data_IF_140514464105
#
_entry.id   IF_140514464105
#
_cell.length_a   1.000
_cell.length_b   1.000
_cell.length_c   1.000
_cell.angle_alpha   90.00
_cell.angle_beta   90.00
_cell.angle_gamma   90.00
#
_symmetry.space_group_name_H-M   'P 1'
#
loop_
_entity.id
_entity.type
_entity.pdbx_description
1 polymer ?
#
# COMPACT_ATOMS: atom_id res chain seq x y z
N UNK A 1 26.38 17.98 4.98
CA UNK A 1 25.60 16.70 5.81
C UNK A 1 25.90 15.66 5.94
N UNK A 2 26.67 14.84 5.24
CA UNK A 2 27.23 13.49 5.63
C UNK A 2 27.96 13.42 7.09
N UNK A 3 28.66 13.91 7.80
CA UNK A 3 29.20 14.20 8.98
C UNK A 3 28.29 13.63 10.04
N UNK A 4 27.25 14.24 10.08
CA UNK A 4 25.93 14.00 11.33
C UNK A 4 25.51 12.89 11.25
N UNK A 5 25.41 12.37 10.61
CA UNK A 5 24.93 10.59 10.44
C UNK A 5 26.49 9.93 11.01
N UNK A 6 27.52 10.11 10.49
CA UNK A 6 28.71 8.92 11.49
C UNK A 6 28.65 9.01 13.07
N UNK A 7 28.37 10.40 13.40
CA UNK A 7 28.77 11.05 14.79
C UNK A 7 27.03 9.74 15.80
N UNK A 8 25.99 10.22 14.83
CA UNK A 8 25.38 9.48 15.66
C UNK A 8 25.35 7.80 16.15
N UNK A 9 25.93 7.09 14.89
CA UNK A 9 25.93 5.84 14.91
C UNK A 9 27.08 5.69 15.98
N UNK A 10 28.02 6.62 15.83
CA UNK A 10 29.68 6.60 16.84
C UNK A 10 28.83 6.48 18.47
N UNK A 11 27.92 7.60 18.69
CA UNK A 11 27.44 8.06 19.96
C UNK A 11 26.98 7.00 20.34
N UNK A 12 25.65 5.84 19.49
CA UNK A 12 25.11 5.37 20.09
C UNK A 12 26.10 3.82 20.81
N UNK A 13 26.97 3.44 19.67
CA UNK A 13 27.47 2.59 20.35
C UNK A 13 28.77 2.83 21.51
N UNK A 14 29.12 3.92 21.75
CA UNK A 14 29.49 4.59 22.81
C UNK A 14 28.42 4.63 24.19
N UNK A 15 27.01 4.42 23.85
CA UNK A 15 26.38 4.71 24.87
C UNK A 15 26.01 3.20 25.92
N UNK A 16 25.84 2.34 24.45
CA UNK A 16 26.12 0.42 24.33
C UNK A 16 27.45 0.07 25.00
N UNK A 17 28.41 0.50 24.98
CA UNK A 17 29.44 0.19 25.50
C UNK A 17 30.24 0.69 26.88
N UNK A 18 29.37 1.39 27.66
CA UNK A 18 29.49 1.88 28.66
C UNK A 18 28.70 1.05 29.61
N UNK A 19 29.81 0.45 30.53
CA UNK A 19 29.24 -0.63 31.95
C UNK A 19 28.14 -0.29 32.81
N UNK A 20 27.51 0.50 32.60
CA UNK A 20 26.24 0.85 33.39
C UNK A 20 25.10 0.23 33.09
N UNK A 21 25.02 -1.13 32.74
CA UNK A 21 23.84 -2.02 32.49
C UNK A 21 23.78 -2.69 34.00
N UNK A 22 23.21 -1.88 34.95
CA UNK A 22 22.93 -2.54 36.48
C UNK A 22 21.77 -3.66 36.00
N UNK A 23 21.91 -4.76 36.53
CA UNK A 23 21.37 -5.74 36.68
C UNK A 23 20.04 -5.79 37.20
N UNK A 24 19.37 -5.82 36.54
CA UNK A 24 17.90 -5.38 37.35
C UNK A 24 16.98 -6.44 38.47
N UNK A 25 16.95 -5.40 38.98
CA UNK A 25 16.16 -6.06 40.73
C UNK A 25 15.33 -7.71 40.28
N UNK A 26 15.62 -8.78 40.75
CA UNK A 26 15.34 -9.92 41.07
C UNK A 26 13.60 -10.42 40.75
N UNK A 27 12.55 -9.32 41.38
CA UNK A 27 11.85 -9.45 41.39
C UNK A 27 11.01 -8.94 40.23
N UNK A 28 11.71 -8.31 39.43
CA UNK A 28 11.45 -7.71 37.99
C UNK A 28 11.66 -8.64 36.91
N UNK A 29 12.48 -9.21 37.21
CA UNK A 29 13.34 -10.70 36.04
C UNK A 29 12.27 -11.73 36.21
N UNK A 30 11.83 -12.08 37.49
CA UNK A 30 10.91 -13.26 37.85
C UNK A 30 9.44 -12.95 37.02
N UNK A 31 8.81 -11.83 37.06
CA UNK A 31 7.44 -11.00 36.74
C UNK A 31 8.23 -11.07 35.35
N UNK A 32 9.04 -11.00 34.59
CA UNK A 32 9.14 -11.29 32.98
C UNK A 32 8.93 -12.22 32.47
N UNK A 33 10.04 -13.31 33.35
CA UNK A 33 9.70 -14.78 33.15
C UNK A 33 8.68 -15.63 33.03
N UNK A 34 7.71 -14.98 34.04
CA UNK A 34 6.32 -15.61 34.03
C UNK A 34 5.47 -15.07 33.15
N UNK A 35 5.62 -13.42 32.95
CA UNK A 35 5.01 -13.21 31.73
C UNK A 35 5.43 -14.19 30.49
N UNK A 36 6.95 -14.36 29.76
CA UNK A 36 7.48 -14.95 28.74
C UNK A 36 6.38 -16.60 28.86
N UNK A 37 6.60 -17.02 29.48
CA UNK A 37 6.55 -18.42 29.74
C UNK A 37 4.67 -18.86 29.88
N UNK A 38 3.55 -17.69 30.03
CA UNK A 38 2.45 -17.87 29.54
C UNK A 38 2.45 -17.07 27.99
N UNK A 39 3.33 -16.35 27.21
CA UNK A 39 3.11 -16.18 25.96
C UNK A 39 3.81 -17.28 25.25
N UNK A 40 3.07 -18.46 24.74
CA UNK A 40 3.74 -19.68 24.51
C UNK A 40 4.27 -19.51 22.98
N UNK A 41 4.94 -20.15 22.58
CA UNK A 41 6.12 -19.96 21.70
C UNK A 41 5.74 -19.29 20.01
N UNK A 42 5.80 -18.28 20.27
CA UNK A 42 5.63 -17.38 19.26
C UNK A 42 7.20 -16.48 19.05
N UNK A 43 8.10 -17.41 17.97
CA UNK A 43 9.37 -16.50 17.91
C UNK A 43 9.13 -14.84 17.89
N UNK A 44 9.57 -14.60 18.52
CA UNK A 44 9.63 -12.83 18.28
C UNK A 44 10.76 -12.95 18.44
N UNK A 45 11.73 -12.09 17.74
CA UNK A 45 13.57 -11.71 17.53
C UNK A 45 13.01 -10.08 18.23
N UNK A 46 14.23 -9.52 18.41
CA UNK A 46 14.34 -7.93 19.09
C UNK A 46 14.06 -7.13 18.28
N UNK A 47 14.24 -5.87 18.71
CA UNK A 47 13.82 -4.51 18.02
C UNK A 47 14.30 -5.10 16.21
N UNK A 48 14.67 -5.19 16.01
CA UNK A 48 15.32 -5.95 14.69
C UNK A 48 14.16 -6.69 14.25
N UNK A 49 13.54 -7.62 14.78
CA UNK A 49 12.18 -8.44 14.48
C UNK A 49 11.21 -7.36 14.52
N UNK A 50 11.04 -6.65 15.02
CA UNK A 50 9.77 -5.67 15.13
C UNK A 50 10.32 -4.86 13.82
N UNK A 51 11.57 -4.29 13.81
CA UNK A 51 11.55 -3.73 12.13
C UNK A 51 11.15 -3.96 10.85
N UNK A 52 11.52 -5.88 11.10
CA UNK A 52 11.61 -6.70 9.96
C UNK A 52 10.01 -6.97 9.99
N UNK A 53 9.30 -6.33 11.00
CA UNK A 53 7.48 -6.31 10.91
C UNK A 53 6.73 -5.39 10.32
N UNK A 54 7.74 -4.36 9.80
CA UNK A 54 6.85 -3.48 9.35
C UNK A 54 7.12 -3.67 7.70
N UNK A 55 6.10 -3.52 6.79
CA UNK A 55 5.91 -3.32 5.57
C UNK A 55 5.60 -2.64 5.15
N UNK A 56 6.71 -1.88 4.17
CA UNK A 56 6.73 -0.67 3.14
C UNK A 56 6.13 -0.85 2.28
N UNK A 57 4.97 -0.40 2.56
CA UNK A 57 3.60 -0.06 1.44
C UNK A 57 4.03 1.26 0.48
N UNK A 58 4.56 2.11 1.67
CA UNK A 58 5.36 2.92 0.62
C UNK A 58 6.55 3.79 1.37
N UNK A 59 7.32 4.57 1.35
CA UNK A 59 8.25 5.06 1.53
C UNK A 59 8.38 5.91 2.33
N UNK A 60 6.96 6.99 2.75
CA UNK A 60 7.07 7.85 3.22
C UNK A 60 6.15 7.34 4.89
N UNK A 61 5.58 6.58 4.91
CA UNK A 61 4.68 6.29 6.26
C UNK A 61 4.90 5.03 6.96
N UNK A 62 5.59 4.23 7.48
CA UNK A 62 5.84 3.17 8.15
C UNK A 62 4.42 2.89 9.12
N UNK A 63 3.86 1.99 8.78
CA UNK A 63 2.73 1.45 9.93
C UNK A 63 2.93 0.11 10.54
N UNK A 64 2.82 -0.04 11.70
CA UNK A 64 3.52 -1.20 12.62
C UNK A 64 2.30 -2.58 11.98
N UNK A 65 3.02 -3.92 11.64
CA UNK A 65 1.99 -4.54 11.44
C UNK A 65 0.70 -4.88 13.02
N UNK A 66 -0.11 -4.72 12.31
CA UNK A 66 -1.51 -5.20 13.22
C UNK A 66 -2.25 -3.68 13.23
N UNK A 67 -1.87 -2.86 12.70
CA UNK A 67 -2.65 -1.30 13.04
C UNK A 67 -2.82 -1.54 11.75
N UNK A 68 -4.20 -2.06 11.29
CA UNK A 68 -5.30 -1.74 10.32
C UNK A 68 -5.45 0.11 10.40
N UNK A 69 -5.62 0.86 10.20
CA UNK A 69 -5.47 2.51 10.46
C UNK A 69 -7.30 2.27 10.26
N UNK A 70 -7.97 2.74 11.20
CA UNK A 70 -9.62 3.20 10.47
C UNK A 70 -10.40 3.50 10.14
N UNK A 71 -8.96 4.22 9.26
CA UNK A 71 -9.49 4.97 7.94
C UNK A 71 -9.76 4.50 6.68
N UNK A 72 -10.85 4.02 6.11
CA UNK A 72 -11.26 3.08 5.22
C UNK A 72 -10.00 3.31 4.35
N UNK A 73 -9.86 2.24 4.58
CA UNK A 73 -7.98 1.46 3.79
C UNK A 73 -8.25 1.56 2.12
N UNK A 74 -7.43 2.80 1.59
CA UNK A 74 -7.49 3.02 0.35
C UNK A 74 -6.27 1.83 0.20
N UNK A 75 -6.75 1.26 -1.22
CA UNK A 75 -5.89 0.34 -1.87
C UNK A 75 -5.16 0.60 -2.94
N UNK A 76 -3.85 0.90 -3.12
CA UNK A 76 -3.13 1.15 -4.27
C UNK A 76 -2.36 0.00 -5.09
N UNK A 77 -2.34 -0.09 -6.22
CA UNK A 77 -1.78 -1.23 -7.09
C UNK A 77 -1.42 -0.52 -8.39
N UNK A 78 -0.40 -0.87 -8.79
CA UNK A 78 0.48 -0.79 -10.26
C UNK A 78 -0.02 -2.54 -11.19
N UNK A 79 -0.49 -1.50 -12.39
CA UNK A 79 -0.61 -2.65 -13.17
C UNK A 79 -0.03 -2.38 -15.05
N UNK A 80 0.66 -3.35 -15.20
CA UNK A 80 1.23 -3.56 -16.35
C UNK A 80 0.22 -3.57 -17.81
N UNK A 81 0.12 -2.53 -18.29
CA UNK A 81 -0.68 -2.49 -19.59
C UNK A 81 -0.03 -2.88 -21.02
N UNK A 82 -0.35 -3.80 -21.84
CA UNK A 82 0.52 -4.25 -22.59
C UNK A 82 -0.42 -4.01 -24.01
N UNK A 83 -0.06 -3.46 -24.81
CA UNK A 83 -0.56 -3.27 -26.21
C UNK A 83 -1.72 -4.38 -26.60
N UNK A 84 -2.63 -4.59 -27.72
CA UNK A 84 -3.23 -5.73 -27.64
C UNK A 84 -2.50 -6.06 -29.32
N UNK A 85 -1.88 -7.22 -29.69
CA UNK A 85 -1.32 -7.64 -30.44
C UNK A 85 -1.50 -7.56 -31.61
N UNK A 86 -0.51 -5.98 -32.52
CA UNK A 86 -0.92 -5.85 -33.77
C UNK A 86 0.01 -4.23 -33.61
N UNK A 87 -0.43 -3.71 -32.31
CA UNK A 87 0.27 -1.98 -31.82
C UNK A 87 1.94 -2.30 -32.04
N UNK A 88 2.18 -1.06 -32.66
CA UNK A 88 4.07 -1.21 -32.40
C UNK A 88 4.30 -0.31 -31.18
N UNK A 89 3.46 0.41 -30.86
CA UNK A 89 3.96 0.93 -29.20
C UNK A 89 4.55 0.27 -28.11
N UNK A 90 4.95 1.08 -27.23
CA UNK A 90 5.30 0.40 -25.51
C UNK A 90 4.16 0.19 -24.50
N UNK A 91 3.72 -0.73 -24.43
CA UNK A 91 2.97 -0.89 -23.18
C UNK A 91 3.08 0.75 -22.19
N UNK A 92 2.62 0.87 -21.16
CA UNK A 92 2.08 1.57 -19.92
C UNK A 92 1.85 1.09 -18.70
N UNK A 93 2.09 1.95 -17.98
CA UNK A 93 1.44 1.43 -16.59
C UNK A 93 0.52 2.03 -16.10
N UNK A 94 -0.46 1.76 -15.05
CA UNK A 94 -1.57 2.25 -14.69
C UNK A 94 -1.45 2.20 -12.96
N UNK A 95 -1.14 3.31 -12.23
CA UNK A 95 -1.04 3.45 -11.09
C UNK A 95 -2.54 3.88 -10.54
N UNK A 96 -2.69 3.10 -10.03
CA UNK A 96 -4.20 3.55 -9.14
C UNK A 96 -4.58 2.90 -7.91
N UNK A 97 -5.35 4.33 -7.38
CA UNK A 97 -5.98 4.33 -6.11
C UNK A 97 -7.47 3.76 -6.18
N UNK A 98 -7.77 3.18 -5.13
CA UNK A 98 -8.84 2.82 -4.83
C UNK A 98 -9.86 3.16 -3.53
N UNK A 99 -10.59 3.64 -3.41
CA UNK A 99 -10.78 4.29 -1.89
C UNK A 99 -12.30 4.25 -1.42
N UNK A 100 -12.78 3.60 -0.49
CA UNK A 100 -14.05 3.22 -0.26
C UNK A 100 -14.85 4.51 0.13
N UNK A 101 -15.69 4.84 -0.21
CA UNK A 101 -15.89 6.61 0.79
C UNK A 101 -17.50 6.45 1.77
N UNK A 102 -18.02 5.62 1.26
CA UNK A 102 -18.69 5.66 2.62
C UNK A 102 -19.79 3.83 2.40
N UNK A 103 -19.27 2.88 1.59
CA UNK A 103 -19.47 1.26 2.00
C UNK A 103 -20.03 0.97 0.57
N UNK A 104 -21.09 1.95 0.24
CA UNK A 104 -21.58 1.52 -1.37
C UNK A 104 -20.74 2.87 -2.57
N UNK A 105 -19.90 3.53 -2.02
CA UNK A 105 -19.55 4.37 -3.20
C UNK A 105 -17.68 3.89 -3.19
N UNK A 106 -16.88 3.56 -4.73
CA UNK A 106 -15.52 4.05 -4.72
C UNK A 106 -15.32 5.14 -5.38
N UNK A 107 -13.83 5.64 -4.92
CA UNK A 107 -13.10 6.14 -5.90
C UNK A 107 -12.03 5.60 -6.75
N UNK A 108 -11.86 5.82 -7.51
CA UNK A 108 -11.00 5.40 -8.63
C UNK A 108 -10.20 6.77 -8.92
N UNK A 109 -8.79 7.13 -8.22
CA UNK A 109 -7.89 8.18 -8.44
C UNK A 109 -6.64 6.90 -9.76
N UNK A 110 -6.53 7.67 -10.62
CA UNK A 110 -5.67 7.21 -10.77
C UNK A 110 -4.60 7.36 -12.37
N UNK A 111 -3.82 7.16 -12.36
CA UNK A 111 -2.46 7.98 -13.81
C UNK A 111 -1.92 6.72 -14.71
N UNK A 112 -1.68 7.07 -15.86
CA UNK A 112 -1.21 6.56 -17.06
C UNK A 112 -0.04 6.68 -17.05
N UNK A 113 1.15 6.08 -17.17
CA UNK A 113 2.86 6.15 -17.32
C UNK A 113 2.93 5.60 -18.37
N UNK A 114 3.78 6.09 -19.55
CA UNK A 114 4.28 7.41 -19.77
C UNK A 114 2.21 7.89 -19.91
N UNK A 115 2.12 9.33 -19.85
CA UNK A 115 1.08 9.73 -20.20
C UNK A 115 0.14 9.70 -21.51
N UNK A 116 -0.33 8.74 -21.77
CA UNK A 116 -1.35 9.02 -22.66
C UNK A 116 -2.75 9.82 -22.96
N UNK A 117 -2.45 10.63 -24.14
CA UNK A 117 -3.52 11.80 -24.60
C UNK A 117 -4.38 11.13 -25.06
N UNK A 118 -5.84 11.94 -24.97
CA UNK A 118 -7.06 10.68 -25.55
C UNK A 118 -7.51 9.52 -25.07
N UNK A 119 -6.84 9.04 -24.00
CA UNK A 119 -7.05 7.50 -23.26
C UNK A 119 -8.49 7.99 -22.34
N UNK A 120 -9.28 6.93 -22.42
CA UNK A 120 -10.41 7.02 -21.54
C UNK A 120 -10.27 5.69 -20.50
N UNK A 121 -11.02 6.15 -19.37
CA UNK A 121 -10.90 5.17 -18.58
C UNK A 121 -12.51 4.54 -17.92
N UNK A 122 -12.80 3.68 -17.99
CA UNK A 122 -13.99 3.13 -17.56
C UNK A 122 -14.30 1.82 -16.59
N UNK A 123 -15.10 2.74 -15.94
CA UNK A 123 -14.97 1.10 -14.32
C UNK A 123 -16.16 0.61 -13.99
N UNK A 124 -16.34 -0.60 -14.04
CA UNK A 124 -17.98 -1.34 -13.68
C UNK A 124 -17.75 -2.30 -12.28
N UNK A 125 -18.58 -2.34 -11.78
CA UNK A 125 -18.92 -2.83 -10.44
C UNK A 125 -19.91 -3.10 -10.22
N UNK A 126 -20.57 -4.45 -10.78
CA UNK A 126 -22.00 -4.73 -10.62
C UNK A 126 -22.98 -4.12 -11.94
N UNK A 127 -23.47 -3.46 -11.40
CA UNK A 127 -24.50 -2.25 -11.79
C UNK A 127 -24.13 -1.04 -12.31
N UNK A 128 -23.05 -0.56 -11.35
CA UNK A 128 -22.13 0.48 -10.92
C UNK A 128 -21.26 0.98 -12.30
N UNK A 129 -21.23 1.80 -13.01
CA UNK A 129 -20.64 2.06 -14.09
C UNK A 129 -20.33 3.74 -14.00
N UNK A 130 -18.76 4.16 -14.45
CA UNK A 130 -18.48 4.95 -14.60
C UNK A 130 -17.30 5.56 -15.75
N UNK A 131 -17.13 6.58 -16.22
CA UNK A 131 -16.38 6.54 -17.45
C UNK A 131 -15.69 8.13 -17.25
N UNK A 132 -14.64 8.58 -17.49
CA UNK A 132 -14.13 9.56 -17.52
C UNK A 132 -12.87 9.28 -18.56
N UNK A 133 -12.53 10.65 -19.11
CA UNK A 133 -11.14 11.20 -20.31
C UNK A 133 -10.08 11.01 -19.10
N UNK A 134 -8.58 10.52 -19.64
CA UNK A 134 -7.46 10.83 -19.27
C UNK A 134 -6.99 12.19 -19.43
N UNK A 135 -6.41 12.91 -18.75
CA UNK A 135 -5.73 14.21 -18.64
C UNK A 135 -4.60 14.00 -19.69
N UNK A 136 -4.30 15.02 -19.64
CA UNK A 136 -2.71 15.35 -20.71
C UNK A 136 -1.93 14.80 -20.08
N UNK A 137 -2.12 15.03 -18.62
CA UNK A 137 -0.68 14.63 -17.60
C UNK A 137 -0.84 13.33 -17.59
N UNK A 138 -1.97 12.56 -17.50
CA UNK A 138 -2.17 10.68 -17.80
C UNK A 138 -3.15 10.53 -16.11
N UNK A 139 -3.10 11.07 -15.40
CA UNK A 139 -4.15 11.40 -14.19
C UNK A 139 -5.79 11.15 -14.64
N UNK A 140 -6.83 10.37 -14.31
CA UNK A 140 -8.37 10.41 -14.03
C UNK A 140 -8.70 10.18 -12.70
N UNK A 141 -9.73 10.66 -12.45
CA UNK A 141 -10.80 10.23 -11.34
C UNK A 141 -12.17 9.44 -11.28
N UNK A 142 -12.70 8.49 -11.31
CA UNK A 142 -14.01 7.82 -11.08
C UNK A 142 -14.58 7.77 -9.85
N UNK A 143 -16.36 8.10 -9.86
CA UNK A 143 -16.78 7.51 -9.07
C UNK A 143 -17.75 6.53 -9.33
N UNK A 144 -17.81 5.18 -8.51
CA UNK A 144 -19.19 4.40 -8.83
C UNK A 144 -19.53 3.31 -7.87
N UNK A 145 -20.86 3.44 -7.72
CA UNK A 145 -21.46 2.73 -6.78
C UNK A 145 -21.15 1.48 -7.26
N UNK A 146 -20.64 0.91 -5.82
CA UNK A 146 -20.53 -0.59 -5.94
C UNK A 146 -21.04 -1.42 -4.41
N UNK A 147 -21.52 -2.44 -4.96
CA UNK A 147 -22.18 -2.81 -3.24
C UNK A 147 -20.71 -3.74 -3.23
N UNK A 148 -20.76 -3.74 -1.99
CA UNK A 148 -19.97 -4.15 -0.47
C UNK A 148 -19.42 -6.12 -1.29
N UNK A 149 -17.93 -6.23 -1.37
CA UNK A 149 -17.14 -7.26 -2.10
C UNK A 149 -17.21 -7.30 -3.79
N UNK A 150 -18.16 -6.26 -4.04
CA UNK A 150 -18.22 -6.53 -5.76
C UNK A 150 -17.15 -6.43 -6.30
N UNK A 151 -16.35 -7.02 -6.94
CA UNK A 151 -15.27 -6.40 -7.86
C UNK A 151 -15.15 -5.60 -8.63
N UNK A 152 -14.38 -5.11 -9.25
CA UNK A 152 -14.23 -3.90 -9.70
C UNK A 152 -13.19 -4.00 -11.04
N UNK A 153 -14.16 -4.25 -12.31
CA UNK A 153 -13.23 -4.21 -13.20
C UNK A 153 -13.04 -2.54 -13.90
N UNK A 154 -11.78 -2.51 -14.57
CA UNK A 154 -11.56 -0.95 -14.85
C UNK A 154 -10.99 -1.35 -16.48
N UNK A 155 -11.48 -0.79 -17.74
CA UNK A 155 -11.34 -0.94 -19.20
C UNK A 155 -10.64 0.51 -19.68
N UNK A 156 -9.33 0.15 -19.86
CA UNK A 156 -8.03 1.38 -20.09
C UNK A 156 -9.00 1.42 -21.76
N UNK A 157 -8.91 2.60 -22.52
CA UNK A 157 -8.74 2.67 -24.27
C UNK A 157 -8.18 3.62 -24.93
N UNK A 158 -6.99 3.41 -25.16
CA UNK A 158 -5.98 4.49 -25.51
C UNK A 158 -5.48 4.28 -26.75
N UNK A 159 -5.16 5.25 -28.12
CA UNK A 159 -4.21 5.48 -28.81
C UNK A 159 -3.20 4.40 -28.53
N UNK A 160 -2.88 3.76 -29.65
CA UNK A 160 -1.36 2.84 -29.45
C UNK A 160 -1.49 1.77 -28.43
N UNK A 161 -2.42 1.70 -27.95
CA UNK A 161 -2.56 0.61 -26.74
C UNK A 161 -3.72 -0.13 -26.94
N UNK A 162 -4.69 0.50 -27.60
CA UNK A 162 -6.26 -0.16 -27.70
C UNK A 162 -6.91 -0.73 -26.70
N UNK A 163 -7.95 -1.42 -26.77
CA UNK A 163 -8.42 -1.85 -25.21
C UNK A 163 -7.74 -2.92 -24.22
N UNK A 164 -7.75 -2.24 -23.29
CA UNK A 164 -7.13 -3.43 -22.14
C UNK A 164 -7.96 -3.52 -21.18
N UNK A 165 -8.32 -4.66 -20.63
CA UNK A 165 -9.27 -4.77 -19.43
C UNK A 165 -8.21 -5.34 -17.83
N UNK A 166 -8.35 -4.40 -16.75
CA UNK A 166 -7.65 -4.70 -15.29
C UNK A 166 -8.91 -5.20 -14.62
N UNK A 167 -8.22 -6.32 -14.01
CA UNK A 167 -9.49 -6.48 -12.64
C UNK A 167 -9.68 -8.52 -13.10
N UNK A 168 -10.26 -9.08 -12.61
CA UNK A 168 -11.23 -8.11 -10.75
C UNK A 168 -10.35 -7.98 -9.88
N UNK A 169 -10.36 -6.72 -9.49
CA UNK A 169 -10.52 -5.66 -8.05
C UNK A 169 -11.09 -6.29 -6.96
N UNK A 170 -10.88 -6.70 -6.04
CA UNK A 170 -11.72 -6.33 -4.54
C UNK A 170 -11.60 -5.30 -3.78
N UNK A 171 -12.75 -4.63 -3.98
CA UNK A 171 -12.78 -3.04 -2.97
C UNK A 171 -12.16 -3.04 -1.75
N UNK A 172 -11.51 -2.40 -1.39
CA UNK A 172 -11.36 -2.35 -0.22
C UNK A 172 -11.86 -2.79 1.14
N UNK A 173 -12.05 -3.84 2.36
CA UNK A 173 -12.55 -4.12 2.69
C UNK A 173 -13.29 -3.16 3.84
N UNK A 174 -14.39 -2.23 3.65
CA UNK A 174 -14.68 -1.85 5.03
C UNK A 174 -15.21 -2.59 6.01
N UNK A 175 -14.40 -3.11 6.57
CA UNK A 175 -14.09 -4.18 7.51
C UNK A 175 -14.42 -3.48 9.00
N UNK A 176 -15.48 -4.03 9.15
CA UNK A 176 -16.19 -4.12 10.89
C UNK A 176 -15.53 -3.36 12.13
#
# INVERSE_FOLDING_TARGET
MARQRDDDHDRLTRLLAGDHLVEPPAGTLRKAIALGARLGERRAGGVVDWICRLVFDSAAQPLPAGVRGTALADRRMLFRLEPESGATDRGCDLDLLVRNADGRRVVLLGQLLPPVADATVRARAGRGRAEAPVSAAGDFELELSASRGQPIEIEVEAPGLGRVTVGPIAPPDADR
#
